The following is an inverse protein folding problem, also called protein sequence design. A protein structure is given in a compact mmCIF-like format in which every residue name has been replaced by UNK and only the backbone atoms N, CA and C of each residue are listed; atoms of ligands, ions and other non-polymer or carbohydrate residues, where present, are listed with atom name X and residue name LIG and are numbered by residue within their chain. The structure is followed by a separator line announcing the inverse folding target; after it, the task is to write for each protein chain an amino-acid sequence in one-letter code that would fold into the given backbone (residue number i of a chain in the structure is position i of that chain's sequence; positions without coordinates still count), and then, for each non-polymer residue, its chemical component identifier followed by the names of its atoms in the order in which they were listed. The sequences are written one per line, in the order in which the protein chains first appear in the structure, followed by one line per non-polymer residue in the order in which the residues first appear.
data_IF_828514701618
#
_entry.id   IF_828514701618
#
_cell.length_a   1.000
_cell.length_b   1.000
_cell.length_c   1.000
_cell.angle_alpha   90.00
_cell.angle_beta   90.00
_cell.angle_gamma   90.00
#
_symmetry.space_group_name_H-M   'P 1'
#
loop_
_entity.id
_entity.type
_entity.pdbx_description
1 polymer ?
#
# COMPACT_ATOMS: atom_id res chain seq x y z
N UNK A 1 7.29 -18.13 -16.49
CA UNK A 1 7.94 -17.59 -15.32
C UNK A 1 6.78 -18.38 -14.32
N UNK A 2 7.38 -18.29 -13.39
CA UNK A 2 6.08 -19.10 -12.65
C UNK A 2 6.07 -17.91 -11.11
N UNK A 3 4.55 -18.15 -11.01
CA UNK A 3 3.99 -16.98 -9.92
C UNK A 3 4.60 -17.43 -8.35
N UNK A 4 5.11 -16.45 -7.90
CA UNK A 4 5.59 -16.41 -6.41
C UNK A 4 3.95 -16.09 -5.80
N UNK A 5 3.95 -17.21 -4.94
CA UNK A 5 3.23 -17.13 -4.06
C UNK A 5 3.45 -17.16 -2.33
N UNK A 6 2.86 -16.38 -1.93
CA UNK A 6 3.40 -16.35 0.27
C UNK A 6 1.66 -16.33 0.81
N UNK A 7 2.09 -16.80 1.90
CA UNK A 7 1.01 -16.49 2.75
C UNK A 7 1.00 -15.83 3.51
N UNK A 8 0.05 -15.13 3.84
CA UNK A 8 0.29 -13.71 4.96
C UNK A 8 0.04 -13.95 5.85
N UNK A 9 1.29 -12.95 6.70
CA UNK A 9 1.02 -12.64 8.58
C UNK A 9 1.31 -11.56 8.64
N UNK A 10 0.78 -11.11 10.05
CA UNK A 10 0.95 -9.96 10.61
C UNK A 10 2.20 -9.17 10.36
N UNK A 11 2.89 -7.74 10.47
CA UNK A 11 3.55 -6.95 9.70
C UNK A 11 4.19 -6.60 11.77
N UNK A 12 5.46 -6.81 11.65
CA UNK A 12 5.69 -6.37 12.99
C UNK A 12 5.70 -5.02 12.95
N UNK A 13 5.35 -4.46 14.65
CA UNK A 13 5.03 -2.95 14.88
C UNK A 13 6.04 -2.21 13.94
N UNK A 14 7.18 -2.22 14.08
CA UNK A 14 8.25 -1.41 13.49
C UNK A 14 7.90 -1.00 11.81
N UNK A 15 7.61 -2.13 11.22
CA UNK A 15 7.54 -1.98 9.69
C UNK A 15 5.63 -1.77 9.22
N UNK A 16 4.91 -1.27 10.51
CA UNK A 16 3.59 -0.71 10.14
C UNK A 16 3.49 0.42 9.72
N UNK A 17 2.58 1.07 8.42
CA UNK A 17 2.61 2.34 8.02
C UNK A 17 4.21 2.72 6.86
N UNK A 18 4.58 2.02 6.49
CA UNK A 18 6.18 1.97 6.20
C UNK A 18 6.24 1.52 4.54
N UNK A 19 5.01 1.17 4.33
CA UNK A 19 4.90 0.57 2.63
C UNK A 19 6.21 -0.29 2.57
N UNK A 20 6.29 -1.09 3.41
CA UNK A 20 6.99 -2.64 2.89
C UNK A 20 6.25 -3.98 2.97
N UNK A 21 6.68 -5.04 2.52
CA UNK A 21 6.07 -6.15 2.99
C UNK A 21 7.77 -6.83 2.84
N UNK A 22 7.40 -7.55 4.06
CA UNK A 22 8.30 -8.68 4.96
C UNK A 22 8.32 -10.00 4.28
N UNK A 23 9.23 -10.40 3.48
CA UNK A 23 9.59 -11.18 2.61
C UNK A 23 10.22 -12.11 3.15
N UNK A 24 9.96 -14.14 3.09
CA UNK A 24 10.85 -15.33 3.17
C UNK A 24 12.28 -14.88 2.86
N UNK A 25 13.19 -14.54 3.70
CA UNK A 25 14.33 -14.13 2.55
C UNK A 25 14.80 -15.51 1.62
N UNK A 26 14.57 -16.96 1.59
CA UNK A 26 14.52 -17.68 0.72
C UNK A 26 13.99 -17.21 -0.17
N UNK A 27 12.90 -17.04 -0.70
CA UNK A 27 12.25 -16.34 -1.48
C UNK A 27 13.52 -15.51 -2.44
N UNK A 28 13.73 -14.45 -1.49
CA UNK A 28 14.67 -13.75 -2.02
C UNK A 28 15.59 -14.05 -2.95
N UNK A 29 16.48 -14.88 -2.00
CA UNK A 29 17.34 -15.51 -2.61
C UNK A 29 17.55 -16.48 -4.12
N UNK A 30 16.31 -16.67 -3.61
CA UNK A 30 16.20 -17.86 -5.40
C UNK A 30 15.42 -17.27 -6.33
N UNK A 31 14.77 -16.10 -6.44
CA UNK A 31 14.44 -15.16 -7.10
C UNK A 31 15.56 -13.98 -8.19
N UNK A 32 16.61 -13.75 -6.70
CA UNK A 32 17.70 -12.74 -7.18
C UNK A 32 17.04 -11.59 -6.82
N UNK A 33 16.15 -11.59 -5.78
CA UNK A 33 15.47 -9.95 -5.68
C UNK A 33 16.67 -9.43 -4.84
N UNK A 34 16.04 -8.12 -4.62
CA UNK A 34 17.06 -7.26 -4.28
C UNK A 34 16.38 -6.14 -2.80
N UNK A 35 16.49 -5.96 -2.04
CA UNK A 35 15.75 -5.62 -0.79
C UNK A 35 15.41 -3.97 -1.45
N UNK A 36 14.46 -3.10 -1.19
CA UNK A 36 14.29 -1.66 -1.79
C UNK A 36 13.47 -2.03 -3.13
N UNK A 37 13.49 -2.96 -3.72
CA UNK A 37 12.81 -3.49 -4.85
C UNK A 37 11.09 -2.67 -5.02
N UNK A 38 10.38 -2.69 -5.74
CA UNK A 38 9.24 -2.39 -5.82
C UNK A 38 8.49 -3.93 -6.22
N UNK A 39 7.20 -4.28 -5.23
CA UNK A 39 6.66 -5.31 -5.56
C UNK A 39 5.62 -4.90 -5.67
N UNK A 40 4.27 -6.01 -6.93
CA UNK A 40 3.26 -5.82 -6.84
C UNK A 40 2.71 -7.15 -6.05
N UNK A 41 1.88 -6.82 -5.63
CA UNK A 41 0.92 -7.61 -4.27
C UNK A 41 -0.53 -7.85 -4.89
N UNK A 42 -1.20 -9.19 -5.46
CA UNK A 42 -2.28 -8.85 -6.45
C UNK A 42 -3.43 -10.53 -5.11
N UNK A 43 -4.48 -9.77 -4.98
CA UNK A 43 -5.32 -10.55 -4.38
C UNK A 43 -6.53 -10.33 -5.26
N UNK A 44 -7.40 -9.75 -4.65
CA UNK A 44 -8.90 -9.05 -5.14
C UNK A 44 -8.55 -7.69 -6.02
N UNK A 45 -7.77 -7.21 -5.27
CA UNK A 45 -7.35 -5.55 -5.91
C UNK A 45 -5.52 -5.62 -5.81
N UNK A 46 -5.03 -4.92 -6.96
CA UNK A 46 -3.45 -4.88 -6.96
C UNK A 46 -2.78 -3.16 -5.56
N UNK A 47 -1.96 -3.51 -5.41
CA UNK A 47 -1.71 -2.77 -4.62
C UNK A 47 0.28 -2.85 -4.22
N UNK A 48 1.23 -1.58 -4.10
CA UNK A 48 2.70 -2.03 -4.21
C UNK A 48 3.67 -1.65 -3.24
N UNK A 49 3.95 -2.51 -2.75
CA UNK A 49 5.20 -1.83 -1.49
C UNK A 49 6.69 -2.18 -2.22
N UNK A 50 7.21 -1.84 -0.76
CA UNK A 50 8.70 -2.24 -0.86
C UNK A 50 8.88 -3.10 -0.42
N UNK A 51 9.93 -4.11 -1.10
CA UNK A 51 10.66 -6.05 -0.68
C UNK A 51 11.77 -5.19 0.40
N UNK A 52 11.12 -5.32 1.88
CA UNK A 52 12.07 -6.04 2.95
C UNK A 52 12.33 -7.42 3.42
N UNK A 53 13.72 -7.97 3.55
CA UNK A 53 14.12 -9.37 3.76
C UNK A 53 13.42 -9.55 5.28
N UNK A 54 13.14 -10.71 5.20
CA UNK A 54 12.60 -10.99 6.77
C UNK A 54 13.63 -11.73 7.57
N UNK A 55 13.71 -12.25 8.56
CA UNK A 55 15.19 -12.43 9.78
C UNK A 55 15.33 -13.64 9.00
N UNK A 56 16.73 -14.51 9.39
CA UNK A 56 17.19 -15.39 9.04
C UNK A 56 16.08 -16.79 9.74
N UNK A 57 15.51 -16.66 11.13
CA UNK A 57 14.64 -17.82 11.04
C UNK A 57 13.56 -17.78 10.33
N UNK A 58 13.11 -16.86 9.38
CA UNK A 58 12.03 -17.17 8.58
C UNK A 58 12.45 -17.91 7.36
N UNK A 59 13.29 -17.71 7.03
CA UNK A 59 14.14 -18.80 5.88
C UNK A 59 13.48 -19.85 5.56
N UNK A 60 12.66 -19.85 4.60
CA UNK A 60 11.88 -20.89 3.99
C UNK A 60 10.31 -21.25 4.65
N UNK A 61 9.82 -20.19 5.25
CA UNK A 61 8.94 -20.05 5.66
C UNK A 61 7.72 -20.19 4.90
N UNK A 62 7.87 -19.51 3.81
CA UNK A 62 6.94 -19.65 2.64
C UNK A 62 6.09 -18.46 2.77
N UNK A 63 6.32 -17.29 4.05
CA UNK A 63 5.87 -16.08 4.69
C UNK A 63 5.70 -14.98 4.37
N UNK A 64 4.72 -14.00 3.68
CA UNK A 64 4.71 -12.30 3.60
C UNK A 64 4.26 -11.54 4.81
N UNK A 65 4.80 -10.92 5.47
CA UNK A 65 4.43 -10.02 6.19
C UNK A 65 3.97 -8.37 5.86
N UNK A 66 2.66 -7.99 5.95
CA UNK A 66 2.17 -7.02 5.60
C UNK A 66 1.24 -6.20 6.50
N UNK A 67 0.57 -5.07 6.48
CA UNK A 67 0.65 -4.51 8.06
C UNK A 67 -1.25 -4.45 7.17
N UNK A 68 -1.87 -3.86 8.39
CA UNK A 68 -3.11 -3.86 7.95
C UNK A 68 -3.83 -3.25 6.63
N UNK A 69 -3.59 -1.98 6.12
CA UNK A 69 -3.92 -0.70 5.42
C UNK A 69 -3.35 -1.83 4.05
N UNK A 70 -2.21 -2.13 4.14
CA UNK A 70 -2.01 -3.04 2.84
C UNK A 70 -3.06 -4.40 2.60
N UNK A 71 -2.90 -5.17 3.64
CA UNK A 71 -4.29 -5.84 3.08
C UNK A 71 -5.31 -5.25 2.74
N UNK A 72 -5.63 -4.29 3.74
CA UNK A 72 -6.70 -3.94 3.26
C UNK A 72 -6.85 -3.26 1.86
N UNK A 73 -5.87 -2.98 1.50
CA UNK A 73 -5.70 -2.30 -0.45
C UNK A 73 -5.72 -3.11 -1.51
N UNK A 74 -5.76 -4.65 -0.52
CA UNK A 74 -5.49 -5.91 -1.94
C UNK A 74 -7.08 -6.73 -2.01
N UNK A 75 -7.72 -6.41 -0.25
CA UNK A 75 -8.79 -7.20 -0.04
C UNK A 75 -8.31 -8.39 0.47
N UNK A 76 -7.28 -8.69 1.24
CA UNK A 76 -6.72 -10.08 1.52
C UNK A 76 -6.85 -9.94 3.28
N UNK A 77 -6.88 -11.26 3.89
CA UNK A 77 -6.52 -11.02 5.16
C UNK A 77 -5.66 -12.02 5.62
N UNK A 78 -5.69 -12.21 7.10
CA UNK A 78 -4.25 -13.20 7.70
C UNK A 78 -4.33 -14.17 7.22
N UNK A 79 -3.64 -15.06 6.43
CA UNK A 79 -3.86 -16.81 6.30
C UNK A 79 -4.29 -16.75 4.82
N UNK A 80 -4.35 -15.68 3.94
CA UNK A 80 -4.33 -15.72 2.83
C UNK A 80 -3.42 -15.54 2.22
N UNK A 81 -3.25 -16.31 0.83
CA UNK A 81 -2.37 -16.59 -0.33
C UNK A 81 -2.16 -15.65 -1.72
N UNK A 82 -1.60 -14.58 -1.55
CA UNK A 82 -1.26 -13.91 -2.72
C UNK A 82 -0.29 -13.91 -3.72
N UNK A 83 -0.47 -13.72 -4.37
CA UNK A 83 0.88 -13.43 -5.47
C UNK A 83 1.73 -12.49 -5.91
N UNK A 84 2.36 -12.41 -5.96
CA UNK A 84 3.67 -11.13 -6.05
C UNK A 84 4.71 -11.01 -7.21
N UNK A 85 4.90 -10.10 -8.14
CA UNK A 85 6.17 -9.97 -8.96
C UNK A 85 6.76 -8.33 -8.31
N UNK A 86 7.85 -8.52 -8.62
CA UNK A 86 8.94 -7.67 -8.77
C UNK A 86 8.17 -6.83 -10.29
N UNK A 87 8.04 -5.40 -10.14
CA UNK A 87 7.84 -4.48 -10.99
C UNK A 87 8.79 -3.05 -10.76
N UNK A 88 8.47 -2.57 -11.63
CA UNK A 88 9.01 -0.39 -11.94
C UNK A 88 8.07 0.06 -11.42
N UNK A 89 8.80 1.37 -11.19
CA UNK A 89 7.39 2.25 -11.28
C UNK A 89 8.29 3.55 -11.34
N UNK A 90 7.25 4.34 -11.91
CA UNK A 90 7.76 6.01 -12.22
C UNK A 90 7.71 6.74 -11.15
N UNK A 91 8.46 7.99 -11.11
CA UNK A 91 8.11 9.17 -9.96
C UNK A 91 6.85 9.73 -10.27
N UNK A 92 6.19 9.87 -9.15
CA UNK A 92 4.87 10.53 -9.21
C UNK A 92 4.87 12.52 -9.18
N UNK A 93 4.30 12.66 -10.51
CA UNK A 93 3.99 13.75 -10.94
C UNK A 93 3.13 14.65 -9.86
N UNK A 94 1.85 14.14 -10.24
CA UNK A 94 0.63 14.25 -9.07
C UNK A 94 0.18 13.34 -8.85
N UNK A 95 -0.33 13.42 -7.38
CA UNK A 95 -1.36 12.41 -6.74
C UNK A 95 -2.28 13.15 -6.18
N UNK A 96 -3.99 12.66 -6.56
CA UNK A 96 -4.96 12.90 -5.86
C UNK A 96 -5.66 12.43 -4.79
N UNK A 97 -5.73 12.78 -3.39
CA UNK A 97 -6.01 12.47 -2.29
C UNK A 97 -7.60 12.78 -2.19
N UNK A 98 -8.61 11.95 -2.00
CA UNK A 98 -9.86 12.05 -1.60
C UNK A 98 -10.24 11.79 -0.17
N UNK A 99 -10.87 12.77 0.66
CA UNK A 99 -11.05 11.98 1.84
C UNK A 99 -11.86 12.08 2.13
N UNK A 100 -12.66 10.97 2.91
CA UNK A 100 -13.87 10.56 3.18
C UNK A 100 -14.41 10.86 4.20
N UNK A 101 -14.22 12.12 4.54
CA UNK A 101 -14.84 13.02 5.58
C UNK A 101 -14.42 14.63 5.17
N UNK A 102 -14.87 15.79 5.76
CA UNK A 102 -14.73 17.12 4.94
C UNK A 102 -13.49 17.36 5.36
N UNK A 103 -12.40 17.84 4.93
CA UNK A 103 -11.13 18.30 5.48
C UNK A 103 -11.02 19.45 4.26
N UNK A 104 -9.85 20.13 5.07
CA UNK A 104 -9.50 21.09 4.13
C UNK A 104 -7.93 20.32 4.04
N UNK A 105 -7.06 21.35 2.01
CA UNK A 105 -5.73 20.64 2.21
C UNK A 105 -4.96 21.62 3.10
N UNK A 106 -5.15 22.26 3.54
CA UNK A 106 -3.80 23.13 4.28
C UNK A 106 -3.32 22.21 5.49
N UNK A 107 -1.99 22.10 4.73
CA UNK A 107 -0.57 21.57 5.16
C UNK A 107 -0.23 19.63 4.68
N UNK A 108 -1.46 19.44 3.55
CA UNK A 108 -1.46 18.41 3.16
C UNK A 108 -0.23 17.92 2.41
N UNK A 109 0.63 19.01 1.62
CA UNK A 109 1.31 18.94 0.72
C UNK A 109 2.65 18.29 1.27
N UNK A 110 2.86 19.66 2.27
CA UNK A 110 3.99 19.03 3.53
C UNK A 110 3.71 17.80 4.43
N UNK A 111 2.81 17.15 4.77
CA UNK A 111 2.56 16.13 5.82
C UNK A 111 2.99 15.13 4.66
N UNK A 112 2.41 15.12 3.38
CA UNK A 112 2.83 13.89 2.40
C UNK A 112 4.16 13.79 2.22
N UNK A 113 4.97 15.15 1.68
CA UNK A 113 5.73 14.49 1.65
C UNK A 113 6.97 13.82 2.85
N UNK A 114 6.38 14.57 3.82
CA UNK A 114 7.48 14.67 4.89
C UNK A 114 7.25 12.77 5.45
N UNK A 115 6.06 12.68 5.00
CA UNK A 115 5.54 11.17 5.95
C UNK A 115 5.96 9.90 4.94
N UNK A 116 5.51 10.30 3.55
CA UNK A 116 5.23 9.48 2.18
C UNK A 116 6.34 9.32 1.62
N UNK A 117 7.42 10.09 1.71
CA UNK A 117 8.53 10.07 0.86
C UNK A 117 9.31 8.68 0.26
N UNK A 118 9.05 8.56 -1.14
CA UNK A 118 9.77 6.83 -1.61
C UNK A 118 8.64 5.65 -1.43
N UNK A 119 7.12 6.43 -0.66
CA UNK A 119 6.25 4.99 -0.64
C UNK A 119 5.80 5.42 -2.31
N UNK A 120 5.36 3.67 -2.84
CA UNK A 120 5.02 4.06 -3.52
C UNK A 120 3.30 3.67 -3.75
N UNK A 121 2.48 4.74 -4.45
CA UNK A 121 0.75 4.71 -4.62
C UNK A 121 0.38 4.56 -5.51
N UNK A 122 -1.04 3.40 -5.61
CA UNK A 122 -1.45 2.62 -6.68
C UNK A 122 -2.93 3.70 -6.48
N UNK A 123 -3.90 3.76 -7.53
CA UNK A 123 -5.05 4.38 -7.63
C UNK A 123 -5.98 3.29 -6.82
N UNK A 124 -6.43 3.63 -5.95
CA UNK A 124 -7.30 2.54 -4.93
C UNK A 124 -7.41 2.62 -3.99
N UNK A 125 -5.89 3.05 -3.75
CA UNK A 125 -5.10 2.68 -2.17
C UNK A 125 -5.55 3.61 -1.35
N UNK A 126 -6.15 2.62 0.14
CA UNK A 126 -6.90 3.76 0.95
C UNK A 126 -5.21 3.79 1.92
N UNK A 127 -5.44 5.03 2.73
CA UNK A 127 -4.40 5.30 3.62
C UNK A 127 -5.14 6.18 4.65
N UNK A 128 -4.11 6.46 5.69
CA UNK A 128 -5.25 6.88 7.09
C UNK A 128 -3.85 7.58 7.55
N UNK A 129 -4.48 9.28 7.62
CA UNK A 129 -3.52 10.15 8.30
C UNK A 129 -4.11 11.05 9.64
N UNK A 130 -3.12 11.26 9.95
CA UNK A 130 -3.52 11.59 11.64
C UNK A 130 -3.80 13.24 11.47
N UNK A 131 -5.11 13.56 11.86
CA UNK A 131 -5.20 15.12 12.34
C UNK A 131 -4.73 16.02 13.46
N UNK A 132 -4.79 17.01 13.37
CA UNK A 132 -4.48 18.06 14.44
C UNK A 132 -5.17 17.69 15.65
N UNK A 133 -6.19 17.20 15.52
CA UNK A 133 -7.27 17.13 16.90
C UNK A 133 -7.19 16.00 17.20
N UNK A 134 -6.03 14.60 16.66
CA UNK A 134 -5.96 13.26 17.56
C UNK A 134 -6.38 12.90 16.65
N UNK A 135 -7.29 12.97 16.09
CA UNK A 135 -7.98 11.92 14.99
C UNK A 135 -7.70 11.33 13.64
N UNK A 136 -8.34 10.27 13.59
CA UNK A 136 -7.38 9.68 11.62
C UNK A 136 -8.84 10.04 11.15
N UNK A 137 -8.19 10.65 9.50
CA UNK A 137 -8.99 10.84 8.16
C UNK A 137 -8.73 9.55 7.25
N UNK A 138 -9.32 9.20 6.75
CA UNK A 138 -8.96 7.95 5.36
C UNK A 138 -8.93 8.63 4.51
N UNK A 139 -8.32 8.41 3.30
CA UNK A 139 -8.21 8.75 2.29
C UNK A 139 -7.75 8.10 0.99
N UNK A 140 -8.28 8.40 -0.18
CA UNK A 140 -8.29 7.76 -0.65
C UNK A 140 -7.48 7.59 -2.20
N UNK A 141 -6.74 7.37 -2.86
CA UNK A 141 -5.84 7.89 -3.92
C UNK A 141 -6.50 7.66 -5.29
N UNK A 142 -7.17 8.53 -5.94
CA UNK A 142 -8.52 8.60 -6.53
C UNK A 142 -7.92 8.88 -8.11
N UNK A 143 -6.44 9.20 -8.04
CA UNK A 143 -6.06 9.19 -9.22
C UNK A 143 -4.16 9.97 -9.13
N UNK A 144 -3.51 9.72 -10.15
CA UNK A 144 -2.02 9.16 -9.94
C UNK A 144 -1.90 10.19 -11.63
N UNK A 145 -0.60 11.29 -11.66
CA UNK A 145 0.04 11.14 -12.66
C UNK A 145 1.30 10.86 -12.83
N UNK A 146 2.13 10.02 -13.55
CA UNK A 146 1.08 9.31 -14.67
C UNK A 146 0.34 8.52 -14.21
N UNK A 147 -0.21 7.78 -14.84
CA UNK A 147 -1.50 6.75 -14.53
C UNK A 147 -1.28 5.50 -14.47
N UNK A 148 -0.27 4.98 -13.74
CA UNK A 148 -0.04 3.49 -12.81
C UNK A 148 0.90 4.02 -12.05
N UNK A 149 0.85 3.11 -11.38
CA UNK A 149 1.88 3.23 -10.10
C UNK A 149 3.33 4.20 -9.49
N UNK A 150 2.88 4.80 -8.59
CA UNK A 150 3.93 6.09 -8.48
C UNK A 150 4.70 6.04 -7.89
N UNK A 151 6.06 6.51 -7.59
CA UNK A 151 7.00 6.62 -6.36
C UNK A 151 7.02 8.20 -5.97
N UNK A 152 6.64 8.57 -4.67
CA UNK A 152 6.91 9.56 -4.06
C UNK A 152 8.27 10.17 -3.86
N UNK A 153 8.12 11.22 -4.67
CA UNK A 153 9.48 11.85 -4.39
C UNK A 153 9.46 13.55 -3.92
N UNK A 154 10.33 14.66 -3.99
CA UNK A 154 10.50 15.75 -3.03
C UNK A 154 9.14 16.86 -4.11
N UNK A 155 9.26 16.41 -5.53
CA UNK A 155 8.58 17.16 -6.18
C UNK A 155 7.64 16.64 -6.33
N UNK A 156 6.81 15.82 -5.88
CA UNK A 156 5.60 14.98 -6.31
C UNK A 156 4.51 16.35 -5.61
N UNK A 157 3.41 16.20 -6.02
CA UNK A 157 2.22 17.14 -6.05
C UNK A 157 1.11 16.76 -5.35
N UNK A 158 0.72 16.98 -4.26
CA UNK A 158 -0.35 15.94 -3.79
C UNK A 158 -1.71 17.04 -3.55
N UNK A 159 -2.82 16.72 -4.15
CA UNK A 159 -3.58 17.49 -4.63
C UNK A 159 -5.10 16.80 -3.49
N UNK A 160 -5.71 17.63 -2.80
CA UNK A 160 -7.43 17.53 -2.07
C UNK A 160 -8.42 17.09 -3.50
N UNK A 161 -8.79 15.98 -3.58
CA UNK A 161 -9.71 15.59 -4.31
C UNK A 161 -11.10 15.98 -3.88
N UNK A 162 -12.16 15.30 -4.60
CA UNK A 162 -13.61 15.59 -3.86
C UNK A 162 -13.92 14.29 -2.69
N UNK A 163 -14.62 14.84 -1.94
CA UNK A 163 -14.65 13.67 -0.80
C UNK A 163 -15.72 12.08 -1.13
N UNK A 164 -15.14 11.42 -0.57
CA UNK A 164 -15.96 10.26 -0.97
C UNK A 164 -16.00 9.09 0.62
N UNK A 165 -16.68 8.29 -0.35
CA UNK A 165 -17.13 7.20 0.80
C UNK A 165 -15.72 6.05 0.90
N UNK A 166 -15.64 5.71 2.31
CA UNK A 166 -14.88 4.71 2.50
C UNK A 166 -14.91 3.37 2.12
N UNK A 167 -13.81 2.64 1.79
CA UNK A 167 -13.74 1.77 0.64
C UNK A 167 -13.56 0.41 2.39
N UNK A 168 -14.53 -0.40 2.15
CA UNK A 168 -14.36 -1.23 3.20
C UNK A 168 -14.55 -2.62 2.40
N UNK A 169 -12.94 -3.23 2.40
CA UNK A 169 -12.78 -4.25 1.71
C UNK A 169 -12.92 -5.65 2.26
N UNK A 170 -13.28 -5.66 3.41
CA UNK A 170 -13.84 -6.78 4.62
C UNK A 170 -15.18 -6.87 4.16
N UNK A 171 -15.94 -6.11 3.73
CA UNK A 171 -17.62 -6.25 3.23
C UNK A 171 -17.98 -6.49 1.66
N UNK A 172 -18.60 -7.14 1.50
CA UNK A 172 -19.12 -7.32 0.05
C UNK A 172 -19.56 -6.42 -0.37
N UNK A 173 -19.06 -5.59 -1.56
CA UNK A 173 -19.87 -4.31 -1.96
C UNK A 173 -21.14 -4.51 -2.68
N UNK A 174 -21.65 -5.98 -2.80
CA UNK A 174 -22.97 -5.71 -3.24
C UNK A 174 -23.32 -5.73 -2.32
N UNK A 175 -23.69 -5.81 -1.36
CA UNK A 175 -24.58 -6.05 -0.45
C UNK A 175 -24.98 -4.72 -0.04
N UNK A 176 -24.63 -3.65 -1.30
CA UNK A 176 -25.26 -3.15 -0.87
C UNK A 176 -25.93 -2.10 -1.59
N UNK A 177 -25.85 -2.18 -2.45
CA UNK A 177 -26.09 -1.97 -3.12
C UNK A 177 -27.19 -2.14 -3.34
N UNK A 178 -27.91 -2.81 -2.83
CA UNK A 178 -28.75 -2.19 -2.42
C UNK A 178 -29.10 -1.83 -1.81
N UNK A 179 -29.26 -1.66 -2.14
CA UNK A 179 -30.35 -1.46 -1.14
C UNK A 179 -30.15 -0.65 -1.53
#
# INVERSE_FOLDING_TARGET
MSEIVLKIEESPQQHVGRGRAIIDPKIIEDQKWNSGQILELTYNKKTHVKLWPGAPEEYGSGIIKIDGMTRQNIGAGIGDKISLKIVEVVNAEQIVLSPTEKITAEGLQDYMIHNYLNHVFTTGDSISLNTQMGGKVQFIVTNTKPSKPVLVTENTVFKLGAMTKAIDSSVPRITYDEL
#
